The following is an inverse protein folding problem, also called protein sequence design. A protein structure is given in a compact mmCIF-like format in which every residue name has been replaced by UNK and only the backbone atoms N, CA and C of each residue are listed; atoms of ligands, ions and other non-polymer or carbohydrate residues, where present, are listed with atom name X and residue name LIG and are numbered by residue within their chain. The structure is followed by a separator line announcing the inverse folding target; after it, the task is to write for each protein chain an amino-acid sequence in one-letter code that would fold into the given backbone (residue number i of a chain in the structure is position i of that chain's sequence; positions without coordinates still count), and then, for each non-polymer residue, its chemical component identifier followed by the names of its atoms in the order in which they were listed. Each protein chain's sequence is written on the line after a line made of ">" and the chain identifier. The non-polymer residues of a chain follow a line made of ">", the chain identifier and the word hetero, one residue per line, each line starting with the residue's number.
data_IF_865637484138
#
_entry.id   IF_865637484138
#
_cell.length_a   1.000
_cell.length_b   1.000
_cell.length_c   1.000
_cell.angle_alpha   90.00
_cell.angle_beta   90.00
_cell.angle_gamma   90.00
#
_symmetry.space_group_name_H-M   'P 1'
#
loop_
_entity.id
_entity.type
_entity.pdbx_description
1 polymer ?
#
# COMPACT_ATOMS: atom_id res chain seq x y z
N UNK A 1 16.27 8.96 13.52
CA UNK A 1 17.31 9.51 12.31
C UNK A 1 18.95 9.92 13.24
N UNK A 2 19.79 9.40 12.18
CA UNK A 2 20.93 8.95 13.05
C UNK A 2 22.22 9.47 12.60
N UNK A 3 23.01 10.47 12.80
CA UNK A 3 24.45 10.87 12.12
C UNK A 3 25.47 10.04 12.26
N UNK A 4 25.84 9.12 10.94
CA UNK A 4 27.54 8.70 11.28
C UNK A 4 28.16 10.06 11.15
N UNK A 5 29.98 9.19 11.56
CA UNK A 5 30.87 9.95 12.07
C UNK A 5 30.88 10.86 10.66
N UNK A 6 30.82 10.48 9.56
CA UNK A 6 30.78 10.97 8.37
C UNK A 6 29.79 12.33 7.93
N UNK A 7 29.14 12.58 8.69
CA UNK A 7 27.84 14.08 8.62
C UNK A 7 27.10 12.86 7.25
N UNK A 8 27.04 11.83 6.83
CA UNK A 8 26.10 11.31 6.04
C UNK A 8 24.62 11.03 6.76
N UNK A 9 23.20 11.10 6.73
CA UNK A 9 22.07 11.00 6.82
C UNK A 9 21.67 9.98 6.84
N UNK A 10 22.06 8.95 7.22
CA UNK A 10 21.35 7.80 7.54
C UNK A 10 19.74 6.82 7.77
N UNK A 11 19.11 6.90 6.85
CA UNK A 11 17.83 6.31 7.13
C UNK A 11 17.84 5.50 7.88
N UNK A 12 17.79 5.26 9.21
CA UNK A 12 17.33 4.09 10.10
C UNK A 12 15.49 3.41 9.79
N UNK A 13 15.93 2.20 9.29
CA UNK A 13 14.19 0.99 9.64
C UNK A 13 14.81 1.25 10.85
N UNK A 14 12.57 1.97 11.29
CA UNK A 14 12.30 1.41 12.63
C UNK A 14 11.00 0.68 12.34
N UNK A 15 11.77 -0.64 13.14
CA UNK A 15 11.15 -1.87 13.03
C UNK A 15 9.29 -1.27 13.61
N UNK A 16 8.63 -1.84 12.94
CA UNK A 16 7.10 -2.13 13.01
C UNK A 16 6.58 -3.49 14.08
N UNK A 17 6.20 -3.12 15.04
CA UNK A 17 5.99 -4.21 15.84
C UNK A 17 4.25 -4.06 15.76
N UNK A 18 3.68 -4.79 14.88
CA UNK A 18 2.31 -5.02 14.15
C UNK A 18 1.12 -5.51 15.27
N UNK A 19 1.86 -6.57 16.05
CA UNK A 19 1.12 -7.53 17.37
C UNK A 19 1.06 -6.35 18.53
N UNK A 20 1.39 -4.96 18.41
CA UNK A 20 1.44 -4.17 19.51
C UNK A 20 -0.27 -3.75 20.32
N UNK A 21 -0.98 -3.68 19.22
CA UNK A 21 -2.43 -2.98 19.24
C UNK A 21 -2.36 -1.65 18.65
N UNK A 22 -1.65 -1.05 18.11
CA UNK A 22 -1.72 0.39 17.64
C UNK A 22 -2.12 0.23 16.70
N UNK A 23 -2.98 1.37 16.17
CA UNK A 23 -3.11 1.78 14.77
C UNK A 23 -2.33 2.01 14.02
N UNK A 24 -2.43 1.64 12.70
CA UNK A 24 -1.09 1.77 11.73
C UNK A 24 -2.18 2.63 10.59
N UNK A 25 -1.32 2.76 9.67
CA UNK A 25 -1.74 3.58 8.24
C UNK A 25 -0.74 2.80 6.95
N UNK A 26 -1.28 2.19 6.10
CA UNK A 26 -0.89 1.67 4.93
C UNK A 26 -0.84 2.88 3.63
N UNK A 27 -0.35 2.90 2.96
CA UNK A 27 -0.30 3.29 1.50
C UNK A 27 0.10 2.10 0.19
N UNK A 28 -0.70 2.16 -0.35
CA UNK A 28 -0.52 1.34 -1.64
C UNK A 28 -0.86 2.25 -2.81
N UNK A 29 0.65 2.36 -3.78
CA UNK A 29 0.27 3.16 -4.87
C UNK A 29 1.08 2.45 -5.82
N UNK A 30 -0.06 2.48 -7.17
CA UNK A 30 0.44 2.32 -8.42
C UNK A 30 0.63 2.90 -9.28
N UNK A 31 1.56 3.21 -9.97
CA UNK A 31 2.08 4.16 -11.26
C UNK A 31 2.17 3.16 -12.02
N UNK A 32 1.22 3.57 -13.36
CA UNK A 32 0.91 2.80 -14.44
C UNK A 32 2.13 3.30 -15.56
N UNK A 33 2.99 4.52 -15.06
CA UNK A 33 3.69 4.71 -16.30
C UNK A 33 4.90 4.27 -16.24
N UNK A 34 5.49 3.84 -14.92
CA UNK A 34 7.02 3.45 -14.67
C UNK A 34 6.56 1.96 -14.10
N UNK A 35 5.09 1.78 -14.05
CA UNK A 35 5.07 0.28 -13.74
C UNK A 35 5.50 -0.42 -12.05
N UNK A 36 5.76 0.58 -11.37
CA UNK A 36 6.06 0.76 -9.78
C UNK A 36 5.32 0.75 -8.77
N UNK A 37 5.00 -0.19 -7.96
CA UNK A 37 3.85 -0.72 -6.60
C UNK A 37 4.98 -0.01 -5.71
N UNK A 38 4.47 0.60 -4.98
CA UNK A 38 4.96 1.23 -3.55
C UNK A 38 4.16 0.86 -2.40
N UNK A 39 4.68 0.51 -1.37
CA UNK A 39 3.85 -0.03 -0.14
C UNK A 39 4.95 0.63 1.12
N UNK A 40 4.02 1.91 1.49
CA UNK A 40 4.39 2.19 2.96
C UNK A 40 3.27 2.43 4.05
N UNK A 41 3.74 1.95 5.29
CA UNK A 41 3.36 1.86 5.95
C UNK A 41 4.00 2.75 7.55
N UNK A 42 3.34 3.58 8.47
CA UNK A 42 3.27 4.06 9.79
C UNK A 42 2.69 3.78 10.35
N UNK A 43 2.48 4.27 11.85
CA UNK A 43 1.66 4.28 13.07
C UNK A 43 1.23 5.47 12.56
N UNK A 44 -0.61 5.43 12.58
CA UNK A 44 -1.38 5.97 12.15
C UNK A 44 -1.30 7.67 12.53
N UNK A 45 -0.49 8.21 13.81
CA UNK A 45 -0.72 9.35 14.31
C UNK A 45 0.53 9.74 13.66
N UNK A 46 1.16 9.43 12.40
CA UNK A 46 2.61 9.99 11.76
C UNK A 46 1.80 10.51 10.43
N UNK A 47 2.43 10.94 9.37
CA UNK A 47 2.32 11.39 8.47
C UNK A 47 3.31 10.22 7.48
N UNK A 48 2.94 10.33 6.39
CA UNK A 48 3.47 9.06 5.43
C UNK A 48 4.93 9.50 4.99
N UNK A 49 5.89 8.15 5.06
CA UNK A 49 7.22 8.45 5.12
C UNK A 49 7.93 8.55 3.85
N UNK A 50 8.45 8.63 3.83
CA UNK A 50 9.33 9.55 1.92
C UNK A 50 9.83 8.34 1.41
N UNK A 51 9.97 7.55 2.20
CA UNK A 51 10.54 5.81 1.71
C UNK A 51 9.63 5.09 1.78
N UNK A 52 9.27 4.21 1.07
CA UNK A 52 8.38 3.62 0.87
C UNK A 52 9.42 1.99 1.96
N UNK A 53 8.40 1.11 2.38
CA UNK A 53 8.69 0.00 2.97
C UNK A 53 9.16 -0.87 1.87
N UNK A 54 8.11 -1.46 0.68
CA UNK A 54 8.16 -2.14 -0.32
C UNK A 54 8.19 -0.98 -1.50
N UNK A 55 9.29 -1.44 -2.67
CA UNK A 55 9.17 -1.05 -3.40
C UNK A 55 9.45 -1.87 -5.13
N UNK A 56 8.65 -2.16 -6.13
CA UNK A 56 8.80 -3.26 -7.13
C UNK A 56 8.07 -2.87 -8.26
N UNK A 57 8.61 -3.22 -9.17
CA UNK A 57 8.40 -2.89 -10.71
C UNK A 57 7.48 -3.66 -10.99
N UNK A 58 6.26 -4.25 -11.68
CA UNK A 58 5.85 -5.24 -11.52
C UNK A 58 4.51 -4.51 -13.07
N UNK A 59 3.77 -5.36 -14.09
CA UNK A 59 3.00 -4.68 -15.01
C UNK A 59 1.56 -5.77 -14.57
N UNK A 60 0.77 -4.41 -14.10
CA UNK A 60 -0.43 -5.34 -13.44
C UNK A 60 -1.59 -6.03 -14.42
N UNK A 61 -1.44 -4.80 -15.91
CA UNK A 61 -1.80 -5.42 -16.74
C UNK A 61 -1.72 -7.11 -17.28
N UNK A 62 -0.31 -7.61 -17.12
CA UNK A 62 -0.29 -8.85 -16.90
C UNK A 62 -0.80 -9.91 -15.69
N UNK A 63 -1.31 -9.50 -15.37
CA UNK A 63 -2.10 -10.21 -13.81
C UNK A 63 -3.60 -9.68 -13.60
N UNK A 64 -3.74 -9.01 -13.95
CA UNK A 64 -5.44 -8.54 -13.72
C UNK A 64 -6.04 -8.30 -14.93
N UNK A 65 -7.19 -8.95 -14.94
CA UNK A 65 -8.34 -8.67 -15.14
C UNK A 65 -8.69 -7.15 -15.56
N UNK A 66 -9.81 -7.29 -16.46
CA UNK A 66 -10.45 -5.87 -16.99
C UNK A 66 -11.44 -5.10 -15.65
N UNK A 67 -12.07 -5.96 -14.96
CA UNK A 67 -13.23 -5.56 -13.77
C UNK A 67 -12.68 -6.78 -12.62
N UNK A 68 -12.30 -5.80 -11.71
CA UNK A 68 -11.32 -6.90 -10.68
C UNK A 68 -12.50 -5.99 -9.36
N UNK A 69 -12.52 -6.89 -7.83
CA UNK A 69 -12.61 -6.21 -6.85
C UNK A 69 -11.98 -5.39 -5.85
N UNK A 70 -11.58 -4.59 -5.33
CA UNK A 70 -10.87 -4.19 -4.36
C UNK A 70 -11.30 -4.57 -2.93
N UNK A 71 -10.30 -4.83 -2.23
CA UNK A 71 -10.90 -4.76 -0.58
C UNK A 71 -9.81 -5.74 0.92
N UNK A 72 -10.06 -6.16 1.39
CA UNK A 72 -9.22 -6.58 2.38
C UNK A 72 -9.51 -8.29 2.77
N UNK A 73 -8.53 -8.80 2.92
CA UNK A 73 -8.50 -10.10 3.41
C UNK A 73 -7.85 -10.67 4.61
N UNK A 74 -8.25 -11.53 5.89
CA UNK A 74 -7.20 -11.71 7.27
C UNK A 74 -7.69 -13.06 7.59
N UNK A 75 -7.45 -13.93 7.91
CA UNK A 75 -7.05 -14.87 8.70
C UNK A 75 -6.31 -15.02 9.95
N UNK A 76 -6.70 -15.32 11.00
CA UNK A 76 -6.03 -16.22 12.21
C UNK A 76 -5.13 -17.22 12.31
N UNK A 77 -4.26 -17.16 12.59
CA UNK A 77 -3.44 -18.62 12.86
C UNK A 77 -3.97 -19.28 14.03
N UNK A 78 -2.84 -19.85 15.06
CA UNK A 78 -2.84 -20.59 16.36
C UNK A 78 -2.84 -19.59 17.26
N UNK A 79 -3.10 -18.04 17.52
CA UNK A 79 -3.12 -17.41 18.57
C UNK A 79 -4.31 -16.48 18.19
N UNK A 80 -4.57 -15.42 19.27
CA UNK A 80 -5.62 -15.14 18.78
C UNK A 80 -5.45 -13.54 18.74
N UNK A 81 -5.63 -13.24 17.23
CA UNK A 81 -5.52 -11.52 16.64
C UNK A 81 -6.40 -10.78 16.25
N UNK A 82 -6.90 -9.76 16.11
CA UNK A 82 -7.85 -9.05 15.36
C UNK A 82 -7.01 -8.39 14.25
N UNK A 83 -7.83 -8.20 13.46
CA UNK A 83 -7.52 -7.70 12.09
C UNK A 83 -8.98 -6.60 11.79
N UNK A 84 -8.85 -5.53 12.25
CA UNK A 84 -9.86 -4.51 12.56
C UNK A 84 -9.55 -2.93 11.20
N UNK A 85 -10.24 -3.23 10.51
CA UNK A 85 -10.24 -2.16 9.34
C UNK A 85 -10.84 -1.06 9.94
N UNK A 86 -10.38 0.27 10.35
CA UNK A 86 -10.91 1.56 10.87
C UNK A 86 -11.71 2.28 9.83
N UNK A 87 -11.15 2.77 9.09
CA UNK A 87 -11.34 3.34 7.80
C UNK A 87 -10.48 3.05 6.45
N UNK A 88 -10.97 3.20 5.87
CA UNK A 88 -10.11 2.98 4.17
C UNK A 88 -10.74 4.02 3.23
N UNK A 89 -9.86 4.61 1.82
CA UNK A 89 -10.39 5.21 0.59
C UNK A 89 -9.79 3.97 -0.48
N UNK A 90 -10.25 4.24 -1.81
CA UNK A 90 -9.82 3.47 -2.59
C UNK A 90 -10.28 4.56 -3.78
N UNK A 91 -8.78 4.46 -4.66
CA UNK A 91 -9.07 5.62 -5.90
C UNK A 91 -8.39 4.78 -7.02
N UNK A 92 -9.27 4.93 -8.09
CA UNK A 92 -8.48 4.58 -9.75
C UNK A 92 -8.78 5.59 -10.94
N UNK A 93 -7.75 6.02 -11.37
CA UNK A 93 -7.99 6.62 -12.33
C UNK A 93 -7.80 6.10 -13.55
N UNK A 94 -8.55 5.05 -14.06
CA UNK A 94 -8.49 4.58 -15.21
C UNK A 94 -9.96 5.09 -15.75
N UNK A 95 -9.44 5.21 -17.04
CA UNK A 95 -10.63 5.95 -18.01
C UNK A 95 -12.10 4.97 -17.58
N UNK A 96 -13.54 5.37 -17.98
CA UNK A 96 -14.39 4.18 -16.90
C UNK A 96 -14.77 3.64 -18.76
N UNK A 97 -15.24 2.37 -18.44
CA UNK A 97 -15.10 1.77 -19.78
C UNK A 97 -16.90 2.02 -20.04
N UNK A 98 -16.67 2.43 -21.40
CA UNK A 98 -17.78 3.15 -22.31
C UNK A 98 -18.02 1.80 -23.17
N UNK A 99 -19.50 0.90 -22.73
CA UNK A 99 -20.33 0.31 -23.15
C UNK A 99 -20.50 0.83 -24.84
N UNK A 100 -19.81 -0.36 -25.35
CA UNK A 100 -19.97 -0.07 -27.07
C UNK A 100 -21.89 0.48 -27.06
N UNK A 101 -22.05 1.48 -27.80
CA UNK A 101 -23.48 2.07 -27.79
C UNK A 101 -23.78 1.15 -29.34
N UNK A 102 -24.64 -0.19 -28.81
CA UNK A 102 -25.10 -0.81 -30.18
C UNK A 102 -25.88 -0.08 -31.00
N UNK A 103 -25.55 0.48 -32.16
CA UNK A 103 -26.12 1.01 -33.33
C UNK A 103 -27.13 -0.12 -33.41
N UNK A 104 -28.52 -0.07 -33.60
CA UNK A 104 -29.66 -0.75 -33.78
C UNK A 104 -30.12 -0.05 -34.85
#
# INVERSE_FOLDING_TARGET
>A
MTRTAEGKKVWEFKELKLSSGDKYKSWIEYDNVTKLVTVTIAPAYLSKPKKPLIETQIDLSKVFLGNMFTGFSGSMGREVERHDIWTWRFENNAPKETKPVLSG
#
